data_IF_384931823760
#
_entry.id   IF_384931823760
#
_cell.length_a   1.000
_cell.length_b   1.000
_cell.length_c   1.000
_cell.angle_alpha   90.00
_cell.angle_beta   90.00
_cell.angle_gamma   90.00
#
_symmetry.space_group_name_H-M   'P 1'
#
loop_
_entity.id
_entity.type
_entity.pdbx_description
1 polymer ?
#
# COMPACT_ATOMS: atom_id res chain seq x y z
N UNK A 1 1.44 10.49 15.90
CA UNK A 1 0.43 9.53 15.22
C UNK A 1 -0.26 9.37 14.57
N UNK A 2 -0.62 7.99 14.44
CA UNK A 2 -1.42 7.49 13.22
C UNK A 2 -2.95 7.95 13.75
N UNK A 3 -3.30 8.11 14.88
CA UNK A 3 -4.60 8.42 15.01
C UNK A 3 -4.79 10.20 14.26
N UNK A 4 -4.19 10.73 14.23
CA UNK A 4 -4.32 12.28 13.97
C UNK A 4 -4.43 12.11 12.21
N UNK A 5 -3.50 11.42 11.68
CA UNK A 5 -3.97 10.97 10.21
C UNK A 5 -5.32 10.56 10.13
N UNK A 6 -5.52 9.84 10.91
CA UNK A 6 -7.04 9.33 10.39
C UNK A 6 -8.41 10.24 10.43
N UNK A 7 -8.09 10.98 11.48
CA UNK A 7 -9.21 12.12 11.97
C UNK A 7 -9.32 13.00 10.52
N UNK A 8 -7.87 13.04 10.25
CA UNK A 8 -8.20 14.10 8.76
C UNK A 8 -8.56 13.40 7.65
N UNK A 9 -8.20 12.07 7.80
CA UNK A 9 -9.14 10.87 6.35
C UNK A 9 -10.10 11.08 6.87
N UNK A 10 -10.80 11.15 7.68
CA UNK A 10 -12.34 11.43 8.06
C UNK A 10 -12.65 12.40 7.81
N UNK A 11 -12.71 13.44 7.47
CA UNK A 11 -12.75 14.65 7.40
C UNK A 11 -12.93 14.66 5.51
N UNK A 12 -12.06 14.41 5.08
CA UNK A 12 -11.82 14.09 4.13
C UNK A 12 -13.33 13.51 3.18
N UNK A 13 -13.31 12.71 3.90
CA UNK A 13 -14.63 11.28 3.39
C UNK A 13 -15.85 12.22 3.57
N UNK A 14 -16.08 13.14 4.61
CA UNK A 14 -17.14 13.94 4.80
C UNK A 14 -17.19 14.65 3.78
N UNK A 15 -16.22 15.44 3.10
CA UNK A 15 -16.57 16.61 1.96
C UNK A 15 -16.50 15.52 0.99
N UNK A 16 -16.17 14.71 0.82
CA UNK A 16 -16.36 13.45 -0.54
C UNK A 16 -17.99 13.24 -0.62
N UNK A 17 -18.45 12.79 0.45
CA UNK A 17 -19.65 12.74 0.53
C UNK A 17 -20.51 13.39 0.17
N UNK A 18 -20.23 15.15 0.27
CA UNK A 18 -21.25 15.94 0.02
C UNK A 18 -20.55 15.92 -1.18
N UNK A 19 -19.88 16.33 -1.61
CA UNK A 19 -20.07 16.54 -2.97
C UNK A 19 -20.32 15.52 -4.18
N UNK A 20 -20.76 14.27 -3.25
CA UNK A 20 -21.51 13.38 -4.41
C UNK A 20 -22.66 12.28 -4.01
N UNK A 21 -23.31 13.65 -3.03
CA UNK A 21 -24.68 13.06 -2.57
C UNK A 21 -25.48 12.99 -4.05
N UNK A 22 -25.29 13.68 -5.43
CA UNK A 22 -26.45 13.23 -5.97
C UNK A 22 -25.89 12.16 -6.81
N UNK A 23 -24.79 11.72 -6.89
CA UNK A 23 -24.19 10.57 -7.57
C UNK A 23 -24.11 9.90 -6.65
N UNK A 24 -24.60 8.88 -6.29
CA UNK A 24 -24.19 7.65 -4.68
C UNK A 24 -23.13 6.56 -5.90
N UNK A 25 -22.07 6.53 -5.30
CA UNK A 25 -21.38 5.56 -5.45
C UNK A 25 -20.63 4.98 -4.51
N UNK A 26 -20.50 3.49 -4.91
CA UNK A 26 -20.12 2.45 -3.90
C UNK A 26 -18.76 1.83 -4.15
N UNK A 27 -18.39 1.63 -3.52
CA UNK A 27 -16.81 0.89 -3.73
C UNK A 27 -16.73 -0.40 -2.56
N UNK A 28 -16.66 -1.58 -3.81
CA UNK A 28 -16.36 -2.26 -2.70
C UNK A 28 -15.42 -3.13 -3.06
N UNK A 29 -14.61 -3.69 -1.96
CA UNK A 29 -13.58 -4.37 -1.89
C UNK A 29 -13.62 -5.82 -2.30
N UNK A 30 -13.70 -6.15 -3.67
CA UNK A 30 -13.70 -7.98 -4.14
C UNK A 30 -13.14 -8.68 -3.29
N UNK A 31 -11.62 -8.35 -3.54
CA UNK A 31 -10.24 -9.60 -3.15
C UNK A 31 -9.58 -8.57 -2.44
N UNK A 32 -8.64 -8.99 -1.65
CA UNK A 32 -7.34 -8.50 -1.65
C UNK A 32 -6.71 -10.42 -1.24
N UNK A 33 -5.66 -9.78 -2.15
CA UNK A 33 -4.46 -11.24 -2.30
C UNK A 33 -2.91 -10.60 -2.05
N UNK A 34 -1.91 -11.74 -1.64
CA UNK A 34 -0.40 -10.82 -1.94
C UNK A 34 0.10 -11.05 -3.27
N UNK A 35 0.08 -10.45 -3.99
CA UNK A 35 0.53 -10.70 -4.92
C UNK A 35 1.93 -11.25 -5.45
N UNK A 36 2.65 -10.61 -4.62
CA UNK A 36 4.37 -11.15 -4.80
C UNK A 36 4.84 -11.15 -3.10
N UNK A 37 5.54 -11.61 -2.89
CA UNK A 37 6.34 -11.52 -1.44
C UNK A 37 8.52 -11.98 -1.70
N UNK A 38 8.73 -11.10 -1.49
CA UNK A 38 10.52 -11.71 -1.39
C UNK A 38 11.13 -11.36 -0.36
N UNK A 39 12.19 -11.56 -0.08
CA UNK A 39 13.08 -11.90 1.16
C UNK A 39 14.16 -11.99 1.00
N UNK A 40 15.30 -10.99 1.38
CA UNK A 40 16.74 -10.98 1.05
C UNK A 40 17.99 -10.89 2.07
N UNK A 41 18.70 -11.52 2.49
CA UNK A 41 19.35 -11.64 3.68
C UNK A 41 20.78 -11.62 3.01
N UNK A 42 21.45 -11.08 2.10
CA UNK A 42 22.77 -11.56 1.32
C UNK A 42 23.77 -11.46 2.48
N UNK A 43 23.95 -10.65 3.36
CA UNK A 43 24.98 -11.23 4.91
C UNK A 43 24.67 -11.54 5.70
N UNK A 44 23.96 -12.49 6.01
CA UNK A 44 23.56 -13.27 6.65
C UNK A 44 24.34 -14.85 6.80
N UNK A 45 24.55 -14.94 8.16
CA UNK A 45 24.03 -14.61 9.57
C UNK A 45 24.81 -13.51 10.17
N UNK A 46 25.82 -13.00 9.66
CA UNK A 46 26.78 -12.44 9.98
C UNK A 46 26.03 -11.20 10.53
N UNK A 47 25.52 -10.62 9.46
CA UNK A 47 25.33 -8.96 9.65
C UNK A 47 24.03 -9.12 11.37
N UNK A 48 23.77 -10.19 11.56
CA UNK A 48 22.90 -10.19 12.85
C UNK A 48 23.38 -10.32 14.04
N UNK A 49 25.10 -10.38 13.57
CA UNK A 49 25.34 -10.76 14.88
C UNK A 49 25.48 -9.22 15.99
N UNK A 50 25.78 -9.61 17.02
CA UNK A 50 25.81 -8.62 18.33
C UNK A 50 25.49 -6.79 17.31
N UNK A 51 25.77 -6.02 17.81
CA UNK A 51 25.39 -4.65 17.30
C UNK A 51 25.27 -4.35 16.57
N UNK A 52 24.18 -5.07 15.87
CA UNK A 52 23.88 -4.51 14.82
C UNK A 52 22.61 -3.70 15.21
N UNK A 53 22.43 -2.54 14.45
CA UNK A 53 21.68 -1.22 14.28
C UNK A 53 21.20 -1.44 13.38
N UNK A 54 20.08 -1.20 12.43
CA UNK A 54 19.91 -1.09 10.83
C UNK A 54 19.23 0.44 10.59
N UNK A 55 19.52 0.57 9.81
CA UNK A 55 18.69 1.96 9.11
C UNK A 55 17.42 1.31 8.43
N UNK A 56 16.25 2.15 9.00
CA UNK A 56 15.48 1.52 7.57
C UNK A 56 15.05 2.23 6.53
N UNK A 57 14.90 1.83 5.41
CA UNK A 57 14.65 2.62 4.30
C UNK A 57 13.47 2.31 4.11
N UNK A 58 12.44 2.81 3.59
CA UNK A 58 10.94 2.30 3.40
C UNK A 58 10.46 3.02 2.16
N UNK A 59 9.76 2.68 1.17
CA UNK A 59 9.19 2.86 0.13
C UNK A 59 8.13 2.60 -0.21
N UNK A 60 7.19 3.48 -0.28
CA UNK A 60 5.84 2.71 -0.73
C UNK A 60 5.18 3.20 -1.91
N UNK A 61 4.32 2.59 -2.74
CA UNK A 61 4.17 3.19 -3.90
C UNK A 61 2.81 2.23 -3.94
N UNK A 62 1.91 2.93 -4.98
CA UNK A 62 0.67 2.04 -5.25
C UNK A 62 0.44 2.46 -6.47
N UNK A 63 -0.11 1.55 -7.24
CA UNK A 63 -0.59 1.69 -8.81
C UNK A 63 -2.02 0.62 -9.41
N UNK A 64 -2.63 1.44 -9.60
CA UNK A 64 -3.83 1.33 -9.92
C UNK A 64 -3.61 0.99 -11.88
N UNK A 65 -4.73 -0.13 -12.07
CA UNK A 65 -5.18 -0.19 -13.26
C UNK A 65 -6.38 -0.86 -13.38
N UNK A 66 -6.89 -0.39 -14.92
CA UNK A 66 -8.42 -1.36 -14.94
C UNK A 66 -8.61 -2.81 -15.07
N UNK A 67 -9.36 -3.51 -15.03
CA UNK A 67 -9.64 -4.47 -15.23
C UNK A 67 -10.73 -5.40 -16.19
N UNK A 68 -11.70 -4.15 -16.12
CA UNK A 68 -13.21 -3.51 -16.60
C UNK A 68 -13.79 -2.62 -16.28
N UNK A 69 -14.67 -2.38 -17.02
CA UNK A 69 -15.68 -1.00 -16.96
C UNK A 69 -15.45 -0.36 -15.53
N UNK A 70 -15.81 -1.44 -14.47
CA UNK A 70 -15.87 -0.90 -13.15
C UNK A 70 -15.37 -1.54 -12.15
N UNK A 71 -14.43 -1.96 -12.83
CA UNK A 71 -13.08 -3.06 -11.48
C UNK A 71 -11.95 -2.81 -12.01
N UNK A 72 -11.41 -2.29 -10.78
CA UNK A 72 -9.59 -1.54 -10.89
C UNK A 72 -8.95 -2.55 -9.57
N UNK A 73 -7.78 -2.81 -10.31
CA UNK A 73 -6.77 -3.36 -8.78
C UNK A 73 -6.22 -2.60 -8.73
N UNK A 74 -5.86 -2.42 -7.33
CA UNK A 74 -4.70 -1.33 -6.60
C UNK A 74 -3.54 -2.49 -6.49
N UNK A 75 -2.38 -2.43 -6.58
CA UNK A 75 -1.22 -2.67 -5.84
C UNK A 75 -0.62 -2.16 -5.21
N UNK A 76 -0.13 -2.41 -4.19
CA UNK A 76 0.45 -1.52 -2.69
C UNK A 76 2.18 -2.29 -2.98
N UNK A 77 3.45 -1.30 -3.48
CA UNK A 77 4.35 -1.99 -3.59
C UNK A 77 4.97 -1.66 -2.14
N UNK A 78 5.86 -2.15 -1.19
CA UNK A 78 6.32 -1.77 -0.21
C UNK A 78 8.19 -2.78 -0.47
N UNK A 79 8.77 -1.95 -0.34
CA UNK A 79 10.02 -1.77 0.18
C UNK A 79 10.74 -1.78 1.39
N UNK A 80 11.37 -2.54 2.03
CA UNK A 80 12.28 -2.43 3.21
C UNK A 80 13.38 -2.38 3.18
N UNK A 81 14.06 -1.94 3.31
CA UNK A 81 16.04 -2.22 3.13
C UNK A 81 16.12 -1.29 4.85
N UNK A 82 16.56 -3.09 5.07
CA UNK A 82 17.44 -2.84 7.09
C UNK A 82 18.75 -2.57 5.82
N UNK A 83 19.46 -1.35 6.31
CA UNK A 83 21.07 -1.68 5.84
C UNK A 83 21.66 -0.95 7.44
N UNK A 84 23.25 -1.23 7.63
CA UNK A 84 23.68 -0.68 8.68
C UNK A 84 24.51 0.41 7.92
N UNK A 85 24.78 0.77 8.71
CA UNK A 85 25.89 2.19 8.31
C UNK A 85 26.92 1.64 7.90
N UNK A 86 27.54 2.50 7.04
CA UNK A 86 28.42 1.40 5.95
C UNK A 86 27.94 0.76 4.77
N UNK A 87 26.76 1.00 4.46
CA UNK A 87 25.79 -0.12 3.92
C UNK A 87 25.23 -1.04 3.41
N UNK A 88 26.46 -2.19 4.70
CA UNK A 88 26.11 -3.27 4.68
C UNK A 88 24.54 -3.98 4.79
N UNK A 89 23.92 -4.17 3.96
CA UNK A 89 22.31 -4.82 3.61
C UNK A 89 22.19 -6.13 4.47
N UNK A 90 21.27 -5.59 5.52
CA UNK A 90 21.07 -7.02 6.28
C UNK A 90 19.87 -7.34 5.48
N UNK A 91 18.75 -6.95 5.70
CA UNK A 91 18.08 -7.96 4.84
C UNK A 91 17.19 -6.37 3.71
N UNK A 92 16.70 -7.19 2.58
CA UNK A 92 15.70 -6.34 2.03
C UNK A 92 14.10 -7.03 1.83
N UNK A 93 13.35 -6.48 1.99
CA UNK A 93 11.74 -6.87 1.68
C UNK A 93 11.00 -6.11 0.98
N UNK A 94 10.39 -7.01 -0.22
CA UNK A 94 9.63 -6.32 -1.48
C UNK A 94 8.32 -6.92 -1.15
N UNK A 95 7.28 -6.66 -1.12
CA UNK A 95 5.97 -7.08 -0.85
C UNK A 95 4.79 -6.41 -1.81
N UNK A 96 4.09 -7.06 -2.33
CA UNK A 96 2.99 -6.90 -3.55
C UNK A 96 1.96 -7.17 -2.86
N UNK A 97 1.36 -6.01 -2.26
CA UNK A 97 -0.34 -6.31 -1.92
C UNK A 97 -1.31 -5.87 -2.93
N UNK A 98 -2.20 -6.58 -3.08
CA UNK A 98 -3.25 -6.27 -4.57
C UNK A 98 -4.81 -6.31 -4.06
N UNK A 99 -5.59 -5.53 -4.01
CA UNK A 99 -6.66 -5.53 -4.30
C UNK A 99 -7.58 -5.14 -5.66
N UNK A 100 -8.74 -5.98 -5.43
CA UNK A 100 -9.75 -6.15 -6.24
C UNK A 100 -11.08 -5.38 -5.60
N UNK A 101 -10.99 -3.93 -6.81
CA UNK A 101 -12.58 -3.31 -6.03
C UNK A 101 -13.10 -2.90 -7.09
N UNK A 102 -14.88 -3.00 -7.17
CA UNK A 102 -15.56 -2.65 -8.01
C UNK A 102 -16.54 -1.40 -7.77
N UNK A 103 -16.35 -0.47 -8.33
CA UNK A 103 -17.42 0.44 -8.30
C UNK A 103 -18.38 0.70 -8.78
N UNK A 104 -19.34 0.32 -7.87
CA UNK A 104 -21.09 0.54 -8.37
C UNK A 104 -21.96 1.67 -8.25
N UNK A 105 -22.83 1.88 -9.07
CA UNK A 105 -23.86 2.63 -9.19
C UNK A 105 -23.24 3.60 -10.21
N UNK A 106 -24.12 5.06 -10.50
CA UNK A 106 -24.63 5.21 -11.68
C UNK A 106 -23.45 6.48 -11.61
N UNK A 107 -22.62 6.50 -12.85
CA UNK A 107 -22.29 8.07 -12.79
C UNK A 107 -22.50 8.29 -14.03
N UNK A 108 -23.31 9.03 -13.71
CA UNK A 108 -23.92 9.71 -15.00
C UNK A 108 -23.47 9.16 -16.44
N UNK A 109 -23.18 9.19 -16.31
CA UNK A 109 -22.89 8.57 -17.17
C UNK A 109 -22.69 8.38 -17.35
N UNK A 110 -21.80 8.35 -17.64
CA UNK A 110 -21.61 8.33 -17.97
C UNK A 110 -21.38 7.97 -18.50
#
# INVERSE_FOLDING_TARGET
>A
MARSKFAGHKKMSDEIADNQEKIPATLILERIFLKDASFESPSSPEVFDTSWKPELKVDINTKASSLSENRHEVVLRITIDAATKGRKSGFIIEIQQAGVFAIEGVFGDD
#
